data_IF_451141981088
#
_entry.id   IF_451141981088
#
_cell.length_a   1.000
_cell.length_b   1.000
_cell.length_c   1.000
_cell.angle_alpha   90.00
_cell.angle_beta   90.00
_cell.angle_gamma   90.00
#
_symmetry.space_group_name_H-M   'P 1'
#
loop_
_entity.id
_entity.type
_entity.pdbx_description
1 polymer ?
#
# COMPACT_ATOMS: atom_id res chain seq x y z
N UNK A 1 -14.24 -14.05 11.38
CA UNK A 1 -15.31 -13.72 11.73
C UNK A 1 -16.99 -13.93 11.11
N UNK A 2 -17.94 -14.02 11.95
CA UNK A 2 -18.90 -14.09 11.08
C UNK A 2 -19.75 -12.74 11.71
N UNK A 3 -20.98 -12.74 11.04
CA UNK A 3 -21.94 -11.85 11.50
C UNK A 3 -22.73 -12.44 12.29
N UNK A 4 -24.17 -11.75 12.45
CA UNK A 4 -25.24 -11.84 13.62
C UNK A 4 -26.07 -13.27 12.49
N UNK A 5 -25.74 -13.03 11.25
CA UNK A 5 -26.46 -14.06 10.34
C UNK A 5 -25.48 -15.17 10.12
N UNK A 6 -24.33 -15.57 10.83
CA UNK A 6 -23.70 -16.34 10.92
C UNK A 6 -22.25 -16.84 9.69
N UNK A 7 -22.70 -15.75 8.42
CA UNK A 7 -22.00 -15.69 7.20
C UNK A 7 -20.61 -15.47 7.79
N UNK A 8 -20.08 -15.70 6.70
CA UNK A 8 -18.61 -15.16 7.23
C UNK A 8 -18.28 -14.26 6.64
N UNK A 9 -17.64 -13.49 7.26
CA UNK A 9 -17.30 -11.51 6.41
C UNK A 9 -15.94 -11.67 6.13
N UNK A 10 -15.04 -12.45 6.91
CA UNK A 10 -14.04 -12.22 7.23
C UNK A 10 -12.71 -13.39 7.56
N UNK A 11 -11.47 -13.77 6.98
CA UNK A 11 -10.60 -14.57 8.16
C UNK A 11 -9.13 -14.11 8.45
N UNK A 12 -8.68 -14.04 9.80
CA UNK A 12 -7.97 -13.77 10.33
C UNK A 12 -6.82 -14.41 10.40
N UNK A 13 -5.35 -14.22 9.77
CA UNK A 13 -4.71 -15.21 9.52
C UNK A 13 -3.17 -14.56 10.43
N UNK A 14 -2.63 -15.28 11.06
CA UNK A 14 -1.29 -14.97 12.27
C UNK A 14 -0.28 -15.36 11.18
N UNK A 15 0.71 -14.12 10.95
CA UNK A 15 1.30 -14.17 10.18
C UNK A 15 2.69 -13.24 11.17
N UNK A 16 4.59 -14.34 10.77
CA UNK A 16 5.11 -13.80 11.23
C UNK A 16 6.40 -13.24 10.78
N UNK A 17 7.23 -12.52 10.72
CA UNK A 17 8.66 -12.26 10.28
C UNK A 17 9.59 -11.36 10.32
N UNK A 18 11.06 -11.96 10.08
CA UNK A 18 11.99 -11.31 10.93
C UNK A 18 12.27 -10.34 10.41
N UNK A 19 12.16 -8.95 11.53
CA UNK A 19 12.58 -7.45 11.42
C UNK A 19 14.52 -7.55 11.65
N UNK A 20 14.46 -6.19 11.83
CA UNK A 20 16.06 -5.90 11.85
C UNK A 20 16.39 -6.16 13.25
N UNK A 21 15.68 -5.99 14.30
CA UNK A 21 15.94 -6.35 15.72
C UNK A 21 15.17 -7.60 16.52
N UNK A 22 14.15 -7.98 15.79
CA UNK A 22 13.09 -8.30 16.78
C UNK A 22 12.26 -9.62 15.73
N UNK A 23 11.41 -10.79 15.70
CA UNK A 23 10.26 -11.57 15.21
C UNK A 23 9.17 -10.10 15.39
N UNK A 24 8.65 -9.99 14.68
CA UNK A 24 7.53 -9.34 13.70
C UNK A 24 6.66 -10.13 14.06
N UNK A 25 5.03 -9.58 14.82
CA UNK A 25 3.81 -10.63 15.05
C UNK A 25 2.82 -9.67 14.06
N UNK A 26 2.06 -10.15 13.12
CA UNK A 26 0.92 -9.77 12.86
C UNK A 26 -0.23 -10.30 12.27
N UNK A 27 -1.61 -9.86 12.31
CA UNK A 27 -2.89 -10.78 11.97
C UNK A 27 -3.19 -9.73 10.93
N UNK A 28 -3.60 -10.48 9.81
CA UNK A 28 -3.89 -10.32 8.32
C UNK A 28 -5.74 -10.58 8.58
N UNK A 29 -6.12 -9.58 8.16
CA UNK A 29 -7.88 -9.78 7.63
C UNK A 29 -7.92 -10.02 6.50
N UNK A 30 -8.50 -10.64 5.86
CA UNK A 30 -8.37 -11.06 4.58
C UNK A 30 -10.48 -11.26 4.60
N UNK A 31 -10.82 -10.92 3.60
CA UNK A 31 -12.33 -10.66 3.18
C UNK A 31 -12.44 -12.52 2.66
N UNK A 32 -14.01 -12.44 2.50
CA UNK A 32 -14.23 -13.64 1.82
C UNK A 32 -13.92 -14.38 0.95
N UNK A 33 -13.27 -13.42 0.17
CA UNK A 33 -12.42 -13.91 -1.76
C UNK A 33 -11.35 -14.23 -1.39
N UNK A 34 -10.23 -14.12 0.37
CA UNK A 34 -9.62 -15.31 0.49
C UNK A 34 -8.67 -13.80 -0.01
N UNK A 35 -8.49 -13.08 -0.99
CA UNK A 35 -7.46 -12.26 -1.48
C UNK A 35 -7.91 -10.69 -1.40
N UNK A 36 -8.73 -10.12 -0.80
CA UNK A 36 -8.77 -8.54 -0.43
C UNK A 36 -8.39 -8.64 1.40
N UNK A 37 -7.71 -7.72 1.44
CA UNK A 37 -6.74 -7.20 2.12
C UNK A 37 -7.86 -6.41 3.31
N UNK A 38 -9.02 -6.72 4.13
CA UNK A 38 -9.54 -5.84 4.91
C UNK A 38 -8.92 -4.91 6.09
N UNK A 39 -8.15 -5.67 6.78
CA UNK A 39 -7.19 -5.09 7.55
C UNK A 39 -5.49 -6.07 7.83
N UNK A 40 -4.60 -5.17 8.55
CA UNK A 40 -3.85 -5.60 9.09
C UNK A 40 -2.95 -5.31 10.42
N UNK A 41 -2.80 -5.38 11.21
CA UNK A 41 -1.86 -5.02 12.90
C UNK A 41 -1.33 -5.97 13.06
N UNK A 42 0.33 -5.23 13.47
CA UNK A 42 0.93 -5.93 14.51
C UNK A 42 0.47 -5.84 15.68
N UNK A 43 0.71 -6.91 16.46
CA UNK A 43 1.01 -6.95 17.66
C UNK A 43 1.35 -7.32 19.09
N UNK A 44 3.14 -7.27 18.30
CA UNK A 44 4.14 -7.85 18.77
C UNK A 44 5.50 -7.24 17.99
N UNK A 45 6.60 -6.39 18.42
CA UNK A 45 7.55 -6.24 17.79
C UNK A 45 8.16 -5.42 18.89
N UNK A 46 9.78 -5.45 18.46
CA UNK A 46 10.93 -5.19 19.23
C UNK A 46 11.80 -3.90 17.78
N UNK A 47 11.09 -4.01 17.45
CA UNK A 47 11.81 -2.47 16.23
C UNK A 47 11.51 -1.60 17.14
N UNK A 48 12.38 0.01 16.83
CA UNK A 48 12.66 1.13 16.86
C UNK A 48 11.78 2.10 16.73
N UNK A 49 11.25 2.54 17.83
CA UNK A 49 10.08 3.73 17.57
C UNK A 49 10.65 4.83 16.64
N UNK A 50 9.48 5.19 15.64
CA UNK A 50 9.95 6.47 14.36
C UNK A 50 10.70 5.67 13.16
N UNK A 51 11.26 4.35 13.52
CA UNK A 51 12.08 4.13 11.83
C UNK A 51 11.04 2.74 12.27
N UNK A 52 11.20 1.11 12.30
CA UNK A 52 10.65 0.00 12.01
C UNK A 52 9.47 0.02 12.70
N UNK A 53 9.00 0.56 13.87
CA UNK A 53 8.06 1.10 14.67
C UNK A 53 6.98 1.71 13.84
N UNK A 54 7.26 2.23 13.30
CA UNK A 54 5.70 2.77 12.16
C UNK A 54 4.73 1.58 11.42
N UNK A 55 5.48 0.38 12.18
CA UNK A 55 4.30 -0.89 11.66
C UNK A 55 2.95 -0.49 12.16
N UNK A 56 2.66 -0.10 13.34
CA UNK A 56 2.03 0.32 14.82
C UNK A 56 0.99 1.37 13.89
N UNK A 57 1.54 2.57 13.04
CA UNK A 57 1.08 3.53 12.60
C UNK A 57 -0.36 3.45 12.23
N UNK A 58 -1.42 3.74 12.39
CA UNK A 58 -2.89 3.79 11.57
C UNK A 58 -2.67 3.87 10.17
N UNK A 59 -2.31 5.10 9.79
CA UNK A 59 -2.09 5.97 8.64
C UNK A 59 -1.23 5.10 7.48
N UNK A 60 -0.50 3.78 8.00
CA UNK A 60 0.68 3.20 7.59
C UNK A 60 -0.41 1.71 6.99
N UNK A 61 -1.37 1.22 8.23
CA UNK A 61 -1.88 -0.13 8.11
C UNK A 61 -3.13 0.21 7.08
N UNK A 62 -3.78 1.63 7.31
CA UNK A 62 -4.62 1.92 6.47
C UNK A 62 -4.46 1.38 4.80
N UNK A 63 -3.05 2.01 4.34
CA UNK A 63 -2.47 1.87 2.75
C UNK A 63 -3.00 0.57 2.84
N UNK A 64 -2.77 -0.43 3.22
CA UNK A 64 -2.80 -1.82 2.96
C UNK A 64 -4.83 -2.22 2.68
N UNK A 65 -5.54 -1.47 3.58
CA UNK A 65 -6.90 -2.11 2.99
C UNK A 65 -7.13 -1.83 1.75
N UNK A 66 -8.28 -2.89 1.03
CA UNK A 66 -8.75 -3.03 -0.63
C UNK A 66 -7.62 -3.32 -1.57
N UNK A 67 -6.14 -3.64 -1.17
CA UNK A 67 -5.11 -4.33 -1.30
C UNK A 67 -4.93 -5.92 -1.69
N UNK A 68 -5.16 -6.56 -2.66
CA UNK A 68 -4.84 -7.98 -2.89
C UNK A 68 -3.67 -8.57 -2.51
N UNK A 69 -3.43 -9.77 -2.03
CA UNK A 69 -2.30 -10.77 -1.65
C UNK A 69 -1.50 -11.42 -2.50
N UNK A 70 -2.31 -11.25 -3.54
CA UNK A 70 -1.98 -12.33 -4.56
C UNK A 70 -2.61 -12.00 -6.09
N UNK A 71 -1.74 -12.20 -6.90
CA UNK A 71 -1.75 -11.92 -8.35
C UNK A 71 -2.79 -12.54 -9.15
N UNK A 72 -3.11 -12.83 -10.36
CA UNK A 72 -4.42 -13.61 -10.93
C UNK A 72 -3.55 -15.23 -10.90
N UNK A 73 -1.83 -15.42 -11.41
CA UNK A 73 -1.40 -16.97 -11.26
C UNK A 73 -1.10 -17.35 -9.73
N UNK A 74 -1.57 -16.47 -8.46
CA UNK A 74 -1.56 -17.12 -7.31
C UNK A 74 -0.31 -16.56 -6.68
N UNK A 75 0.34 -15.74 -7.09
CA UNK A 75 1.92 -15.78 -6.49
C UNK A 75 1.56 -14.52 -5.50
N UNK A 76 2.20 -13.97 -4.61
CA UNK A 76 2.48 -13.10 -3.27
C UNK A 76 2.30 -11.99 -4.40
N UNK A 77 1.55 -10.90 -4.69
CA UNK A 77 1.56 -9.73 -5.39
C UNK A 77 2.08 -8.10 -4.40
N UNK A 78 1.55 -8.47 -3.19
CA UNK A 78 2.11 -7.21 -2.27
C UNK A 78 3.18 -7.06 -2.15
N UNK A 79 3.59 -5.71 -1.75
CA UNK A 79 5.29 -5.45 -2.46
C UNK A 79 4.96 -3.84 -1.47
N UNK A 80 5.92 -3.80 -0.82
CA UNK A 80 6.38 -2.70 0.07
C UNK A 80 7.63 -1.62 -0.33
N UNK A 81 7.64 -0.54 -1.04
CA UNK A 81 8.07 0.52 -1.50
C UNK A 81 8.51 1.21 -0.95
N UNK A 82 9.86 1.74 -1.14
CA UNK A 82 10.62 2.80 -0.31
C UNK A 82 10.42 4.09 -1.38
N UNK A 83 9.63 5.09 -0.23
CA UNK A 83 9.70 6.47 -0.80
C UNK A 83 7.97 6.59 -1.02
N UNK A 84 7.18 5.82 -0.46
CA UNK A 84 6.15 6.40 -0.97
C UNK A 84 5.76 6.00 -2.17
N UNK A 85 3.88 5.68 -2.91
CA UNK A 85 3.51 5.48 -4.35
C UNK A 85 4.10 6.56 -4.93
N UNK A 86 4.95 5.52 -5.98
CA UNK A 86 5.15 6.71 -7.29
C UNK A 86 4.03 7.50 -7.46
N UNK A 87 4.23 8.72 -6.73
CA UNK A 87 3.07 9.70 -7.68
C UNK A 87 3.40 9.79 -9.03
N UNK A 88 2.78 9.57 -10.26
CA UNK A 88 2.53 9.40 -11.62
C UNK A 88 2.17 11.11 -11.54
N UNK A 89 3.56 11.80 -11.77
CA UNK A 89 3.46 13.02 -12.47
C UNK A 89 3.13 12.87 -14.06
N UNK A 90 1.77 13.06 -14.76
CA UNK A 90 2.14 13.17 -15.91
C UNK A 90 2.94 14.21 -16.05
N UNK A 91 3.89 14.05 -17.25
CA UNK A 91 4.82 14.72 -17.63
C UNK A 91 4.35 15.12 -18.67
N UNK A 92 4.38 16.83 -18.06
CA UNK A 92 3.21 17.62 -18.71
C UNK A 92 4.64 18.52 -19.42
N UNK A 93 4.88 18.30 -20.50
CA UNK A 93 6.10 18.70 -21.47
C UNK A 93 5.51 20.29 -21.21
N UNK A 94 6.54 21.24 -21.05
CA UNK A 94 6.17 22.61 -20.63
C UNK A 94 6.47 23.20 -22.09
N UNK A 95 5.33 23.77 -22.68
CA UNK A 95 5.81 24.06 -23.90
C UNK A 95 7.00 25.29 -24.43
N UNK A 96 8.02 24.50 -24.86
CA UNK A 96 9.15 25.73 -24.87
C UNK A 96 8.53 27.03 -25.55
N UNK A 97 8.67 28.65 -24.57
CA UNK A 97 8.48 30.06 -25.38
C UNK A 97 9.28 30.11 -25.70
N UNK A 98 8.55 30.11 -27.32
CA UNK A 98 9.41 30.98 -28.18
C UNK A 98 8.99 29.95 -29.72
N UNK A 99 8.15 30.75 -30.17
CA UNK A 99 7.56 31.29 -31.55
C UNK A 99 6.44 32.11 -31.36
N UNK A 100 7.02 33.17 -31.19
CA UNK A 100 5.80 34.28 -31.31
C UNK A 100 6.62 35.47 -31.87
N UNK A 101 7.11 35.82 -32.99
CA UNK A 101 7.61 36.59 -33.95
C UNK A 101 7.74 36.69 -34.99
N UNK A 102 7.19 36.22 -35.88
CA UNK A 102 7.43 36.44 -37.17
C UNK A 102 6.16 36.76 -38.34
N UNK A 103 5.42 38.39 -37.67
CA UNK A 103 4.16 38.33 -38.96
C UNK A 103 3.65 39.97 -38.83
N UNK A 104 4.79 40.88 -39.00
CA UNK A 104 4.74 42.15 -39.15
C UNK A 104 6.17 42.43 -39.95
N UNK A 105 5.62 42.62 -41.25
CA UNK A 105 6.20 43.69 -42.38
C UNK A 105 6.06 43.58 -43.49
N UNK A 106 4.93 44.42 -44.08
CA UNK A 106 4.51 44.66 -45.34
C UNK A 106 5.34 45.46 -46.21
N UNK A 107 5.51 44.75 -47.63
CA UNK A 107 6.02 45.93 -48.69
C UNK A 107 5.37 45.01 -50.62
#
# INVERSE_FOLDING_TARGET
>A
MRDEQQQIQEVILPIYGNGLWSMMYAFVALGTDGRTIKGLTYYDHGETPGLGGEVENPNWRQQFIGKQVLDDSGHPALKVVKGGRTRRYPCRRRPVRGDADLQRRTA
#
